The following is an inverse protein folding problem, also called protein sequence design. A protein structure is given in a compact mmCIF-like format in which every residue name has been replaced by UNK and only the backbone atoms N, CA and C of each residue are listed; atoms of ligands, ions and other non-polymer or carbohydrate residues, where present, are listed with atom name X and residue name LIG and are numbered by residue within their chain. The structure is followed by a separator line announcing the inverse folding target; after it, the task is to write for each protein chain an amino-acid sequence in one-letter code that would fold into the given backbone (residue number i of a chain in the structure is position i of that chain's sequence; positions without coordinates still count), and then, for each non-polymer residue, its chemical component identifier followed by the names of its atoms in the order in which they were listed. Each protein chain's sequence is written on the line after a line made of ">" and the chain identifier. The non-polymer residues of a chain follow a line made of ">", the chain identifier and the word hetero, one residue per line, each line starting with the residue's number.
data_IF_141666114222
#
_entry.id   IF_141666114222
#
_cell.length_a   1.000
_cell.length_b   1.000
_cell.length_c   1.000
_cell.angle_alpha   90.00
_cell.angle_beta   90.00
_cell.angle_gamma   90.00
#
_symmetry.space_group_name_H-M   'P 1'
#
loop_
_entity.id
_entity.type
_entity.pdbx_description
1 polymer ?
#
# COMPACT_ATOMS: atom_id res chain seq x y z
N UNK A 1 15.13 -11.52 28.63
CA UNK A 1 14.73 -10.86 27.08
C UNK A 1 13.83 -11.13 26.36
N UNK A 2 12.76 -10.85 25.75
CA UNK A 2 11.67 -11.31 24.69
C UNK A 2 12.68 -10.81 23.50
N UNK A 3 12.47 -11.76 22.54
CA UNK A 3 12.50 -11.33 20.82
C UNK A 3 11.61 -12.16 20.60
N UNK A 4 11.14 -11.58 19.30
CA UNK A 4 10.16 -12.02 18.72
C UNK A 4 10.17 -12.31 17.03
N UNK A 5 9.34 -13.04 16.46
CA UNK A 5 10.01 -13.30 15.32
C UNK A 5 8.76 -12.24 13.78
N UNK A 6 9.26 -12.25 13.11
CA UNK A 6 8.35 -11.94 11.41
C UNK A 6 7.03 -10.33 12.05
N UNK A 7 8.06 -9.89 12.41
CA UNK A 7 7.70 -8.46 12.65
C UNK A 7 7.49 -7.54 11.14
N UNK A 8 7.88 -7.48 10.28
CA UNK A 8 7.60 -6.58 8.86
C UNK A 8 6.85 -7.43 8.14
N UNK A 9 6.22 -8.61 8.13
CA UNK A 9 5.06 -9.25 7.71
C UNK A 9 3.83 -9.67 8.20
N UNK A 10 4.02 -10.04 8.98
CA UNK A 10 2.62 -10.25 10.21
C UNK A 10 2.61 -10.79 11.42
N UNK A 11 3.53 -9.96 11.98
CA UNK A 11 3.47 -9.95 13.56
C UNK A 11 3.20 -11.42 14.37
N UNK A 12 3.89 -12.28 13.52
CA UNK A 12 3.01 -13.47 13.81
C UNK A 12 3.81 -14.40 15.25
N UNK A 13 5.02 -13.82 15.86
CA UNK A 13 5.57 -13.97 16.96
C UNK A 13 4.96 -13.38 18.13
N UNK A 14 4.22 -11.85 17.35
CA UNK A 14 3.64 -11.11 19.09
C UNK A 14 2.37 -11.59 18.77
N UNK A 15 1.57 -12.08 18.13
CA UNK A 15 0.17 -12.51 18.36
C UNK A 15 0.23 -13.56 18.98
N UNK A 16 1.18 -14.78 18.63
CA UNK A 16 1.55 -16.07 19.00
C UNK A 16 1.64 -16.40 20.39
N UNK A 17 2.55 -15.05 21.14
CA UNK A 17 2.92 -14.79 22.30
C UNK A 17 2.01 -15.56 23.26
N UNK A 18 2.28 -16.38 23.91
CA UNK A 18 1.56 -16.72 25.46
C UNK A 18 2.51 -16.47 26.44
N UNK A 19 2.54 -15.16 27.59
CA UNK A 19 3.75 -14.40 28.45
C UNK A 19 3.74 -15.47 29.71
N UNK A 20 2.45 -16.56 29.59
CA UNK A 20 1.85 -17.48 31.20
C UNK A 20 3.21 -18.79 30.72
N UNK A 21 3.21 -19.51 29.68
CA UNK A 21 3.66 -20.58 28.77
C UNK A 21 5.28 -20.03 29.18
N UNK A 22 5.25 -19.27 28.71
CA UNK A 22 6.59 -18.67 28.88
C UNK A 22 7.34 -17.63 30.32
N UNK A 23 6.37 -17.99 31.18
CA UNK A 23 7.12 -17.37 32.56
C UNK A 23 7.37 -16.04 32.49
N UNK A 24 6.89 -15.51 31.79
CA UNK A 24 7.01 -13.80 31.98
C UNK A 24 5.96 -13.36 32.99
N UNK A 25 6.92 -13.04 34.04
CA UNK A 25 6.32 -12.23 35.58
C UNK A 25 6.79 -10.32 35.69
N UNK A 26 7.37 -10.22 34.39
CA UNK A 26 7.77 -8.74 34.23
C UNK A 26 6.21 -7.90 34.32
N UNK A 27 5.93 -6.65 34.93
CA UNK A 27 5.02 -5.97 35.12
C UNK A 27 5.19 -4.59 33.93
N UNK A 28 5.73 -4.25 33.49
CA UNK A 28 6.66 -3.58 32.48
C UNK A 28 7.41 -4.28 31.41
N UNK A 29 7.09 -3.29 30.04
CA UNK A 29 8.14 -3.90 29.19
C UNK A 29 8.22 -2.30 28.62
N UNK A 30 9.96 -2.73 27.70
CA UNK A 30 10.53 -1.68 27.26
C UNK A 30 10.71 -1.87 25.58
N UNK A 31 9.87 -1.59 24.58
CA UNK A 31 10.24 -1.87 23.41
C UNK A 31 11.12 -1.33 23.10
N UNK A 32 12.43 -1.67 22.02
CA UNK A 32 13.38 -1.19 21.74
C UNK A 32 13.21 -1.15 20.26
N UNK A 33 12.19 -1.26 19.62
CA UNK A 33 11.87 -0.62 17.73
C UNK A 33 11.66 0.52 17.93
N UNK A 34 11.83 1.35 18.33
CA UNK A 34 11.74 3.19 18.05
C UNK A 34 12.73 3.33 17.50
N UNK A 35 12.54 3.68 15.91
CA UNK A 35 14.00 4.30 15.23
C UNK A 35 14.43 5.60 15.29
N UNK A 36 13.74 6.93 16.30
CA UNK A 36 13.76 8.08 16.58
C UNK A 36 14.73 8.47 17.86
N UNK A 37 15.89 8.88 17.68
CA UNK A 37 16.75 9.39 18.60
C UNK A 37 16.01 10.06 19.16
N UNK A 38 15.86 10.21 20.68
CA UNK A 38 15.61 11.20 21.75
C UNK A 38 13.74 10.56 21.62
N UNK A 39 13.13 9.92 21.09
CA UNK A 39 12.17 10.23 20.82
C UNK A 39 11.83 8.55 21.98
N UNK A 40 10.35 8.81 22.11
CA UNK A 40 9.96 7.64 23.19
C UNK A 40 8.28 7.27 22.78
N UNK A 41 8.13 6.26 21.95
CA UNK A 41 6.87 5.68 21.34
C UNK A 41 6.04 5.05 22.54
N UNK A 42 4.66 5.52 22.98
CA UNK A 42 3.67 5.65 23.40
C UNK A 42 2.35 4.58 22.99
N UNK A 43 2.49 4.49 21.56
CA UNK A 43 1.14 3.88 21.22
C UNK A 43 2.31 3.89 19.31
N UNK A 44 1.07 2.84 18.34
CA UNK A 44 0.86 2.55 17.55
C UNK A 44 -0.57 2.56 16.58
N UNK A 45 -0.58 2.59 15.40
CA UNK A 45 -1.75 2.87 14.83
C UNK A 45 -1.67 1.18 14.66
N UNK A 46 -2.85 0.18 14.28
CA UNK A 46 -3.12 -0.66 14.01
C UNK A 46 -2.83 -1.13 12.83
N UNK A 47 -3.49 -2.27 12.02
CA UNK A 47 -3.05 -2.81 10.56
C UNK A 47 -4.14 -3.18 9.96
N UNK A 48 -4.47 -3.92 8.98
CA UNK A 48 -5.70 -4.53 8.20
C UNK A 48 -5.60 -4.30 6.75
N UNK A 49 -5.34 -5.85 6.06
CA UNK A 49 -5.34 -5.76 4.19
C UNK A 49 -6.97 -5.35 3.83
N UNK A 50 -7.05 -4.72 3.08
CA UNK A 50 -8.62 -4.61 2.19
C UNK A 50 -7.83 -4.99 0.37
N UNK A 51 -8.65 -5.99 0.36
CA UNK A 51 -8.62 -6.23 -1.16
C UNK A 51 -9.95 -5.83 -2.23
N UNK A 52 -9.86 -4.84 -3.55
CA UNK A 52 -10.94 -4.91 -3.80
C UNK A 52 -10.98 -5.64 -5.11
N UNK A 53 -11.29 -6.96 -5.87
CA UNK A 53 -11.86 -7.11 -7.10
C UNK A 53 -12.56 -6.68 -7.74
N UNK A 54 -13.07 -5.94 -9.15
CA UNK A 54 -13.91 -5.10 -9.42
C UNK A 54 -13.99 -6.45 -10.76
N UNK A 55 -15.01 -6.70 -11.17
CA UNK A 55 -15.17 -7.88 -12.67
C UNK A 55 -15.58 -6.95 -13.85
N UNK A 56 -14.59 -7.12 -14.89
CA UNK A 56 -14.63 -6.54 -15.61
C UNK A 56 -15.07 -7.11 -17.01
N UNK A 57 -15.40 -6.73 -18.47
CA UNK A 57 -15.76 -7.13 -19.56
C UNK A 57 -14.65 -6.90 -20.29
N UNK A 58 -14.18 -7.79 -21.10
CA UNK A 58 -12.95 -7.87 -21.94
C UNK A 58 -13.90 -7.95 -23.49
N UNK A 59 -13.87 -6.64 -24.49
CA UNK A 59 -14.45 -7.24 -26.11
C UNK A 59 -12.38 -7.01 -26.71
N UNK A 60 -12.62 -7.86 -27.90
CA UNK A 60 -11.20 -8.17 -28.67
C UNK A 60 -11.11 -6.43 -29.04
N UNK A 61 -9.79 -6.24 -28.85
CA UNK A 61 -9.08 -5.20 -29.99
C UNK A 61 -9.61 -5.42 -31.48
N UNK A 62 -10.23 -4.30 -32.07
CA UNK A 62 -9.99 -4.28 -33.80
C UNK A 62 -9.31 -4.56 -33.97
N UNK A 63 -8.99 -5.62 -35.43
CA UNK A 63 -7.88 -5.57 -36.08
C UNK A 63 -7.60 -4.28 -36.97
N UNK A 64 -6.39 -3.84 -37.26
CA UNK A 64 -6.30 -2.22 -37.41
C UNK A 64 -6.16 -1.16 -36.75
N UNK A 65 -6.75 -1.38 -35.42
CA UNK A 65 -7.16 -0.20 -34.63
C UNK A 65 -5.64 0.52 -34.52
N UNK A 66 -5.13 1.60 -34.81
CA UNK A 66 -3.58 2.03 -35.52
C UNK A 66 -3.16 2.84 -33.81
N UNK A 67 -3.84 2.81 -32.68
CA UNK A 67 -3.32 3.71 -31.90
C UNK A 67 -3.51 3.15 -30.39
N UNK A 68 -2.75 2.13 -29.34
CA UNK A 68 -2.87 2.54 -28.61
C UNK A 68 -1.99 3.43 -28.00
N UNK A 69 -2.09 3.86 -26.63
CA UNK A 69 -1.43 4.45 -26.03
C UNK A 69 -1.07 4.25 -24.48
N UNK A 70 0.39 4.55 -24.31
CA UNK A 70 0.42 4.50 -23.39
C UNK A 70 0.54 5.52 -22.13
N UNK A 71 -0.29 5.87 -20.92
CA UNK A 71 0.12 6.78 -20.07
C UNK A 71 0.82 6.05 -18.66
N UNK A 72 2.05 7.02 -18.42
CA UNK A 72 2.94 6.42 -17.37
C UNK A 72 3.25 7.65 -16.42
N UNK A 73 2.73 7.87 -15.40
CA UNK A 73 2.24 8.78 -14.42
C UNK A 73 3.61 8.28 -13.37
N UNK A 74 4.85 9.12 -13.15
CA UNK A 74 6.21 8.54 -12.49
C UNK A 74 6.72 9.99 -12.07
N UNK A 75 8.12 9.99 -11.38
CA UNK A 75 8.45 10.67 -10.31
C UNK A 75 7.71 11.26 -9.26
N UNK A 76 6.78 10.72 -8.77
CA UNK A 76 5.95 10.96 -7.26
C UNK A 76 6.70 10.27 -6.23
N UNK A 77 7.17 10.97 -5.11
CA UNK A 77 8.15 10.53 -4.21
C UNK A 77 8.03 9.39 -3.52
N UNK A 78 6.80 8.74 -3.77
CA UNK A 78 6.90 7.55 -2.84
C UNK A 78 6.82 7.50 -1.26
N UNK A 79 6.77 6.57 -0.81
CA UNK A 79 6.91 6.56 0.95
C UNK A 79 6.61 5.90 1.83
N UNK A 80 6.63 5.02 2.91
CA UNK A 80 6.03 4.55 3.49
C UNK A 80 4.31 5.06 3.89
N UNK A 81 3.47 4.29 3.65
CA UNK A 81 2.18 4.93 3.35
C UNK A 81 1.76 4.57 5.10
N UNK A 82 2.08 4.28 6.19
CA UNK A 82 1.75 4.60 7.39
C UNK A 82 2.66 6.37 7.71
N UNK A 83 4.10 6.16 7.73
CA UNK A 83 5.14 7.14 8.46
C UNK A 83 4.47 8.33 7.75
N UNK A 84 4.41 8.37 6.49
CA UNK A 84 4.76 9.77 5.00
C UNK A 84 3.06 9.47 4.81
N UNK A 85 1.97 9.19 5.35
CA UNK A 85 0.50 9.37 4.48
C UNK A 85 0.25 11.15 5.23
N UNK A 86 0.81 12.11 5.99
CA UNK A 86 0.91 12.87 6.19
C UNK A 86 1.49 13.93 5.85
N UNK A 87 2.40 13.39 4.66
CA UNK A 87 3.08 14.75 4.11
C UNK A 87 2.92 14.70 2.90
N UNK A 88 1.22 15.02 2.69
CA UNK A 88 0.74 15.32 1.35
C UNK A 88 1.38 14.50 -0.33
N UNK A 89 2.23 13.37 0.11
CA UNK A 89 2.56 13.01 -1.11
C UNK A 89 1.64 12.08 -2.24
N UNK A 90 2.11 12.55 -3.14
CA UNK A 90 1.11 12.26 -4.50
C UNK A 90 0.90 10.33 -4.65
N UNK A 91 0.15 9.57 -4.80
CA UNK A 91 -0.18 8.66 -4.73
C UNK A 91 -0.12 8.35 -6.48
N UNK A 92 0.69 8.02 -7.13
CA UNK A 92 0.58 7.58 -8.80
C UNK A 92 -0.69 6.87 -9.33
N UNK A 93 -0.67 5.44 -8.67
CA UNK A 93 -1.56 4.92 -8.95
C UNK A 93 -2.93 5.97 -9.23
N UNK A 94 -3.47 6.71 -8.20
CA UNK A 94 -4.38 7.49 -7.96
C UNK A 94 -4.68 8.29 -8.92
N UNK A 95 -3.36 9.04 -9.28
CA UNK A 95 -3.12 10.16 -10.49
C UNK A 95 -3.76 9.29 -11.60
N UNK A 96 -2.68 7.99 -11.88
CA UNK A 96 -2.71 7.63 -13.45
C UNK A 96 -4.54 7.10 -13.75
N UNK A 97 -5.52 6.61 -12.65
CA UNK A 97 -6.64 6.71 -12.77
C UNK A 97 -7.05 7.38 -13.18
N UNK A 98 -7.20 9.26 -12.30
CA UNK A 98 -7.88 10.26 -12.79
C UNK A 98 -7.67 10.42 -14.40
N UNK A 99 -6.25 10.45 -14.45
CA UNK A 99 -6.30 10.82 -15.57
C UNK A 99 -6.46 9.97 -17.10
N UNK A 100 -6.68 8.53 -16.64
CA UNK A 100 -7.54 7.70 -17.29
C UNK A 100 -8.68 7.87 -17.38
N UNK A 101 -9.50 8.58 -16.76
CA UNK A 101 -10.79 8.72 -16.67
C UNK A 101 -10.98 10.16 -17.13
N UNK A 102 -9.76 11.19 -16.76
CA UNK A 102 -10.50 12.19 -18.09
C UNK A 102 -10.17 12.16 -19.42
N UNK A 103 -8.69 11.07 -19.65
CA UNK A 103 -8.55 10.86 -21.28
C UNK A 103 -10.35 10.09 -21.83
N UNK A 104 -10.77 9.17 -21.25
CA UNK A 104 -11.68 8.89 -21.62
C UNK A 104 -13.22 9.46 -22.03
N UNK A 105 -13.28 10.53 -20.82
CA UNK A 105 -14.40 11.30 -20.63
C UNK A 105 -14.05 12.34 -21.99
N UNK A 106 -12.68 12.92 -22.32
CA UNK A 106 -12.56 13.22 -23.22
C UNK A 106 -12.33 13.03 -24.87
N UNK A 107 -12.62 11.69 -24.35
CA UNK A 107 -12.55 10.58 -25.39
C UNK A 107 -14.13 11.22 -26.07
N UNK A 108 -15.03 11.35 -25.24
CA UNK A 108 -16.55 10.66 -25.48
C UNK A 108 -16.89 9.84 -26.16
N UNK A 109 -16.23 8.57 -25.93
CA UNK A 109 -16.56 7.04 -25.86
C UNK A 109 -15.86 6.82 -27.51
N UNK A 110 -14.80 7.52 -27.75
CA UNK A 110 -14.08 7.07 -28.78
C UNK A 110 -12.55 6.17 -28.58
N UNK A 111 -12.62 6.08 -27.52
CA UNK A 111 -11.26 5.37 -26.96
C UNK A 111 -11.84 4.35 -25.41
N UNK A 112 -11.18 3.55 -25.09
CA UNK A 112 -11.24 2.13 -24.33
C UNK A 112 -9.83 2.11 -23.59
N UNK A 113 -11.04 1.66 -22.68
CA UNK A 113 -9.09 0.88 -21.18
C UNK A 113 -8.78 -0.08 -21.60
N UNK A 114 -7.45 -0.69 -21.69
CA UNK A 114 -6.89 -1.81 -21.59
C UNK A 114 -6.52 -2.23 -20.86
N UNK A 115 -5.86 -1.50 -19.68
CA UNK A 115 -5.38 -2.03 -18.60
C UNK A 115 -4.84 -0.61 -17.90
N UNK A 116 -4.78 -0.83 -16.33
CA UNK A 116 -4.48 -0.14 -15.76
C UNK A 116 -3.59 -0.70 -14.30
N UNK A 117 -2.35 -0.04 -14.19
CA UNK A 117 -1.04 -1.28 -13.17
C UNK A 117 -0.31 0.29 -12.53
N UNK A 118 0.14 -0.54 -11.28
CA UNK A 118 0.76 0.70 -10.38
C UNK A 118 1.14 0.24 -9.13
N UNK A 119 2.19 1.05 -8.48
CA UNK A 119 2.51 0.51 -6.81
C UNK A 119 3.77 -0.58 -7.25
N UNK A 120 4.09 -0.85 -6.13
CA UNK A 120 5.49 -2.02 -5.76
C UNK A 120 4.82 -3.03 -4.42
N UNK A 121 4.48 -2.25 -3.33
CA UNK A 121 4.06 -3.23 -1.96
C UNK A 121 2.92 -2.11 -1.74
N UNK A 122 2.51 -2.61 -0.63
CA UNK A 122 1.37 -2.12 0.09
C UNK A 122 1.18 -1.47 0.94
N UNK A 123 2.95 -1.29 1.42
CA UNK A 123 3.02 -0.34 2.55
C UNK A 123 3.71 0.90 2.08
N UNK A 124 3.72 1.09 0.68
CA UNK A 124 4.55 2.02 -0.36
C UNK A 124 4.27 3.01 -0.93
#
# INVERSE_FOLDING_TARGET
>A
ALFTVDEETGLTGAFGLDAKALGITAKKMLNLDTEEWGSLYVGCAGGGDSILTLPVEREACAMGAPRALEVRVSGCLGGHSGLNIGEDRANALLLAACCAEAALRAAGGSARLDGLSGGDKRNA
#
